data_IF_403107754930
#
_entry.id   IF_403107754930
#
_cell.length_a   1.000
_cell.length_b   1.000
_cell.length_c   1.000
_cell.angle_alpha   90.00
_cell.angle_beta   90.00
_cell.angle_gamma   90.00
#
_symmetry.space_group_name_H-M   'P 1'
#
loop_
_entity.id
_entity.type
_entity.pdbx_description
1 polymer ?
#
# COMPACT_ATOMS: atom_id res chain seq x y z
N UNK A 1 3.63 -32.69 -6.78
CA UNK A 1 4.52 -31.61 -7.71
C UNK A 1 4.42 -30.50 -6.67
N UNK A 2 5.67 -29.72 -5.83
CA UNK A 2 5.53 -28.44 -5.29
C UNK A 2 6.43 -27.75 -5.70
N UNK A 3 5.87 -27.28 -6.80
CA UNK A 3 7.13 -25.93 -7.40
C UNK A 3 7.66 -25.33 -6.71
N UNK A 4 8.93 -25.27 -6.95
CA UNK A 4 9.91 -24.79 -5.82
C UNK A 4 10.12 -23.55 -6.41
N UNK A 5 9.82 -22.48 -5.64
CA UNK A 5 9.50 -21.15 -5.79
C UNK A 5 10.71 -20.66 -5.64
N UNK A 6 11.35 -20.32 -6.85
CA UNK A 6 13.03 -19.68 -6.85
C UNK A 6 12.50 -18.33 -6.62
N UNK A 7 12.90 -17.90 -4.98
CA UNK A 7 13.04 -16.41 -4.79
C UNK A 7 14.31 -16.01 -5.41
N UNK A 8 14.26 -16.08 -6.41
CA UNK A 8 15.89 -14.78 -6.96
C UNK A 8 15.59 -13.22 -6.58
N UNK A 9 16.56 -13.08 -5.28
CA UNK A 9 16.65 -11.96 -5.17
C UNK A 9 16.67 -10.84 -6.07
N UNK A 10 15.89 -10.26 -6.26
CA UNK A 10 16.18 -9.05 -7.47
C UNK A 10 16.57 -7.63 -7.22
N UNK A 11 17.63 -7.10 -7.69
CA UNK A 11 17.77 -5.75 -7.76
C UNK A 11 17.08 -4.85 -8.48
N UNK A 12 16.13 -3.62 -7.87
CA UNK A 12 15.39 -2.68 -8.91
C UNK A 12 15.75 -1.08 -8.37
N UNK A 13 16.03 -0.52 -9.50
CA UNK A 13 16.32 0.87 -8.77
C UNK A 13 14.58 1.64 -8.60
N UNK A 14 14.32 2.04 -8.20
CA UNK A 14 12.89 3.08 -7.74
C UNK A 14 13.83 4.42 -7.74
N UNK A 15 13.26 5.13 -8.83
CA UNK A 15 13.91 6.47 -9.05
C UNK A 15 12.63 7.56 -8.18
N UNK A 16 11.97 7.38 -7.26
CA UNK A 16 10.73 8.06 -6.24
C UNK A 16 10.58 7.82 -4.58
N UNK A 17 10.38 8.53 -3.77
CA UNK A 17 10.20 8.08 -2.65
C UNK A 17 9.05 7.49 -2.18
N UNK A 18 9.32 6.49 -1.71
CA UNK A 18 8.29 5.52 -1.44
C UNK A 18 8.16 5.20 0.28
N UNK A 19 7.11 5.24 0.93
CA UNK A 19 6.52 4.12 1.99
C UNK A 19 6.93 2.95 2.38
N UNK A 20 7.50 2.67 3.42
CA UNK A 20 7.54 0.67 3.43
C UNK A 20 6.68 0.48 4.68
N UNK A 21 5.96 -0.53 4.82
CA UNK A 21 4.94 -1.23 5.87
C UNK A 21 5.51 -2.49 6.26
N UNK A 22 4.86 -2.62 7.54
CA UNK A 22 5.11 -4.06 8.50
C UNK A 22 4.56 -5.33 7.65
N UNK A 23 3.42 -4.60 6.87
CA UNK A 23 2.59 -6.04 6.42
C UNK A 23 2.28 -5.40 5.01
N UNK A 24 1.81 -6.28 4.10
CA UNK A 24 1.56 -6.04 2.66
C UNK A 24 -0.17 -5.30 2.66
N UNK A 25 -0.16 -4.57 3.52
CA UNK A 25 -1.23 -3.44 3.69
C UNK A 25 -1.20 -2.22 3.46
N UNK A 26 -1.80 -1.30 3.37
CA UNK A 26 -1.49 0.07 3.32
C UNK A 26 -2.67 0.83 4.89
N UNK A 27 -2.89 -0.27 5.16
CA UNK A 27 -3.59 0.04 6.66
C UNK A 27 -2.27 -0.33 7.84
N UNK A 28 -1.12 -0.92 7.37
CA UNK A 28 0.02 -1.58 7.99
C UNK A 28 0.45 -0.29 8.84
N UNK A 29 1.55 -0.08 10.42
CA UNK A 29 1.78 0.90 10.62
C UNK A 29 3.16 0.69 9.35
N UNK A 30 3.56 2.18 9.19
CA UNK A 30 4.61 2.78 8.15
C UNK A 30 5.77 2.15 8.73
N UNK A 31 6.57 1.67 8.21
CA UNK A 31 8.32 1.12 8.46
C UNK A 31 9.06 2.39 8.68
N UNK A 32 10.18 2.37 9.57
CA UNK A 32 11.57 3.67 9.40
C UNK A 32 10.76 4.83 9.97
N UNK A 33 10.11 4.22 10.87
CA UNK A 33 9.00 5.59 12.09
C UNK A 33 8.12 6.53 10.68
N UNK A 34 7.88 6.41 10.09
CA UNK A 34 6.41 6.32 8.98
C UNK A 34 6.90 7.59 8.18
N UNK A 35 8.60 7.60 7.89
CA UNK A 35 9.50 8.42 6.85
C UNK A 35 9.62 8.04 6.15
N UNK A 36 9.46 8.48 4.43
CA UNK A 36 10.18 7.71 3.46
C UNK A 36 11.31 6.99 3.23
N UNK A 37 11.52 6.32 2.23
CA UNK A 37 12.96 5.83 1.65
C UNK A 37 12.47 6.94 0.52
N UNK A 38 13.79 7.57 0.40
CA UNK A 38 14.26 8.46 -1.11
C UNK A 38 14.63 7.56 -2.02
N UNK A 39 14.54 8.07 -3.20
CA UNK A 39 14.87 7.17 -4.24
C UNK A 39 16.13 6.09 -4.60
N UNK A 40 16.27 4.93 -4.33
CA UNK A 40 17.07 4.21 -4.60
C UNK A 40 17.07 2.35 -5.01
N UNK A 41 18.51 1.98 -5.05
CA UNK A 41 18.10 0.50 -5.61
C UNK A 41 17.71 -0.42 -4.60
N UNK A 42 16.57 -1.03 -4.41
CA UNK A 42 16.01 -2.33 -3.47
C UNK A 42 16.37 -3.33 -4.28
N UNK A 43 16.54 -4.05 -2.81
CA UNK A 43 16.39 -5.62 -3.33
C UNK A 43 15.07 -6.50 -2.81
N UNK A 44 14.38 -7.12 -3.82
CA UNK A 44 13.26 -7.53 -3.33
C UNK A 44 13.21 -8.83 -3.57
N UNK A 45 12.88 -9.20 -2.75
CA UNK A 45 12.41 -10.90 -2.29
C UNK A 45 11.48 -11.31 -2.45
N UNK A 46 10.25 -10.78 -3.13
CA UNK A 46 8.48 -11.34 -3.60
C UNK A 46 7.98 -10.28 -4.52
N UNK A 47 7.58 -10.58 -5.30
CA UNK A 47 6.43 -9.47 -6.00
C UNK A 47 4.80 -10.34 -6.15
N UNK A 48 3.99 -9.50 -5.57
CA UNK A 48 2.77 -9.87 -5.77
C UNK A 48 2.26 -9.36 -7.00
N UNK A 49 1.16 -9.35 -7.68
CA UNK A 49 0.28 -9.38 -8.75
C UNK A 49 -0.94 -8.02 -8.38
N UNK A 50 -1.06 -7.41 -6.55
CA UNK A 50 -1.71 -6.89 -6.12
C UNK A 50 -0.67 -5.17 -5.66
N UNK A 51 0.40 -5.46 -6.15
CA UNK A 51 1.02 -4.26 -6.72
C UNK A 51 2.20 -4.14 -5.31
N UNK A 52 2.16 -5.53 -4.38
CA UNK A 52 2.74 -5.66 -3.11
C UNK A 52 4.28 -6.09 -3.22
N UNK A 53 5.36 -5.51 -2.83
CA UNK A 53 6.65 -6.03 -3.01
C UNK A 53 7.06 -6.60 -1.50
N UNK A 54 7.26 -7.53 -1.44
CA UNK A 54 8.74 -7.40 -0.17
C UNK A 54 10.26 -7.41 -0.65
N UNK A 55 10.69 -6.27 -0.08
CA UNK A 55 12.46 -5.93 -0.43
C UNK A 55 12.81 -5.95 1.37
N UNK A 56 14.26 -6.49 0.98
CA UNK A 56 14.87 -6.19 2.62
C UNK A 56 15.18 -4.50 2.44
N UNK A 57 15.40 -4.51 4.10
CA UNK A 57 15.82 -2.96 4.48
C UNK A 57 16.33 -3.09 5.55
N UNK A 58 17.14 -2.58 6.28
CA UNK A 58 18.04 -2.45 7.36
C UNK A 58 17.11 -2.65 8.73
N UNK A 59 15.92 -2.47 8.50
CA UNK A 59 15.32 -3.03 9.52
C UNK A 59 14.74 -4.01 9.74
N UNK A 60 15.06 -5.22 8.12
CA UNK A 60 14.65 -6.25 7.86
C UNK A 60 13.44 -6.64 6.96
N UNK A 61 13.24 -7.27 6.30
CA UNK A 61 12.19 -7.03 5.26
C UNK A 61 10.66 -6.33 5.70
N UNK A 62 10.58 -5.75 4.68
CA UNK A 62 9.37 -4.92 4.33
C UNK A 62 8.61 -4.72 3.08
N UNK A 63 6.85 -4.66 3.15
CA UNK A 63 6.80 -4.22 2.16
C UNK A 63 6.45 -3.10 1.76
N UNK A 64 6.45 -2.85 0.23
CA UNK A 64 6.01 -1.60 -0.57
C UNK A 64 4.79 -1.71 -1.71
N UNK A 65 4.35 -0.61 -2.06
CA UNK A 65 3.19 -0.58 -3.02
C UNK A 65 3.77 0.80 -4.04
N UNK A 66 4.32 0.84 -4.83
CA UNK A 66 5.08 1.48 -5.84
C UNK A 66 3.27 2.62 -6.11
N UNK A 67 2.33 1.63 -7.14
CA UNK A 67 1.74 1.86 -7.91
C UNK A 67 -0.26 2.03 -7.01
N UNK A 68 0.06 1.44 -6.20
CA UNK A 68 -1.50 1.27 -5.47
C UNK A 68 -1.94 -0.18 -5.58
N UNK A 69 -2.64 -0.42 -5.28
CA UNK A 69 -3.48 -1.88 -5.11
C UNK A 69 -5.26 -1.56 -5.46
N UNK A 70 -5.54 -2.09 -6.20
CA UNK A 70 -6.79 -2.03 -6.14
C UNK A 70 -7.47 -2.83 -5.96
N UNK A 71 -9.20 -2.31 -5.27
CA UNK A 71 -10.14 -2.73 -4.45
C UNK A 71 -11.45 -2.66 -4.86
N UNK A 72 -12.31 -3.64 -4.37
CA UNK A 72 -13.52 -3.34 -5.16
C UNK A 72 -14.29 -3.22 -3.78
N UNK A 73 -14.65 -2.48 -3.65
CA UNK A 73 -16.03 -1.64 -2.51
C UNK A 73 -17.04 -2.69 -3.02
N UNK A 74 -17.50 -3.68 -2.08
CA UNK A 74 -18.65 -4.52 -2.76
C UNK A 74 -20.32 -3.38 -2.20
N UNK A 75 -20.20 -2.70 -1.65
CA UNK A 75 -21.15 -2.02 -0.80
C UNK A 75 -21.33 -0.22 -0.85
N UNK A 76 -22.26 0.60 -0.95
CA UNK A 76 -22.79 1.83 -1.35
C UNK A 76 -21.59 2.43 -0.23
N UNK A 77 -21.21 3.95 -0.49
CA UNK A 77 -20.38 4.68 0.29
C UNK A 77 -19.63 5.48 0.13
N UNK A 78 -19.50 6.16 1.05
CA UNK A 78 -19.03 8.15 1.50
C UNK A 78 -17.36 8.06 1.34
N UNK A 79 -17.26 8.86 0.93
CA UNK A 79 -15.84 9.39 1.39
C UNK A 79 -15.57 10.06 2.12
N UNK A 80 -14.68 10.88 2.54
CA UNK A 80 -14.61 11.83 3.70
C UNK A 80 -13.02 12.51 3.72
N UNK A 81 -13.68 14.10 3.52
CA UNK A 81 -11.89 15.20 3.64
C UNK A 81 -10.78 14.30 4.48
N UNK A 82 -11.20 13.78 5.92
CA UNK A 82 -10.15 13.44 6.35
C UNK A 82 -10.87 11.94 6.89
N UNK A 83 -9.50 11.33 7.33
CA UNK A 83 -9.95 9.92 7.75
C UNK A 83 -10.45 9.60 9.31
N UNK A 84 -11.83 10.14 9.12
CA UNK A 84 -12.53 10.55 10.59
C UNK A 84 -14.08 10.36 10.33
N UNK A 85 -15.12 9.56 10.88
CA UNK A 85 -16.39 9.85 10.93
C UNK A 85 -17.30 11.32 11.13
N UNK A 86 -16.80 11.63 11.52
CA UNK A 86 -16.86 13.42 11.86
C UNK A 86 -16.57 14.11 11.01
N UNK A 87 -16.04 14.31 10.54
CA UNK A 87 -15.08 14.93 8.64
C UNK A 87 -16.30 15.28 7.96
N UNK A 88 -15.85 16.61 7.07
CA UNK A 88 -16.90 16.41 5.98
C UNK A 88 -17.20 15.29 5.15
N UNK A 89 -18.33 14.73 4.65
CA UNK A 89 -18.20 14.04 3.28
C UNK A 89 -17.48 14.48 2.10
N UNK A 90 -16.40 13.52 1.81
CA UNK A 90 -16.01 14.25 0.38
C UNK A 90 -17.28 14.03 -0.87
N UNK A 91 -17.29 14.99 -2.06
CA UNK A 91 -17.44 15.00 -3.04
C UNK A 91 -19.17 15.75 -2.50
N UNK A 92 -19.63 16.62 -1.63
CA UNK A 92 -20.44 17.47 -0.87
C UNK A 92 -21.74 16.08 -0.92
N UNK A 93 -21.21 15.29 -0.28
CA UNK A 93 -21.85 14.27 0.14
C UNK A 93 -22.45 12.86 -0.55
N UNK A 94 -21.99 13.10 -2.15
CA UNK A 94 -22.33 12.05 -2.74
C UNK A 94 -21.75 10.65 -2.20
N UNK A 95 -22.88 9.71 -2.56
CA UNK A 95 -23.01 8.12 -2.47
C UNK A 95 -22.42 8.14 -3.77
N UNK A 96 -21.46 7.13 -3.54
CA UNK A 96 -20.83 6.20 -4.17
C UNK A 96 -21.82 4.27 -4.43
N UNK A 97 -21.72 4.05 -5.93
CA UNK A 97 -21.90 2.63 -5.65
C UNK A 97 -20.82 1.50 -5.34
N UNK A 98 -21.02 0.59 -5.57
CA UNK A 98 -20.08 -0.37 -5.45
C UNK A 98 -19.36 -0.69 -6.45
N UNK A 99 -17.78 -0.30 -6.74
CA UNK A 99 -17.01 -0.09 -7.64
C UNK A 99 -15.52 -0.34 -7.17
N UNK A 100 -14.88 -0.86 -7.88
CA UNK A 100 -13.14 -0.74 -8.09
C UNK A 100 -12.16 0.61 -7.49
N UNK A 101 -11.42 0.66 -6.77
CA UNK A 101 -11.05 1.69 -6.65
C UNK A 101 -9.49 1.62 -6.93
N UNK A 102 -8.26 2.47 -6.97
CA UNK A 102 -6.96 2.31 -6.80
C UNK A 102 -6.85 2.84 -5.29
N UNK A 103 -6.41 1.85 -3.82
CA UNK A 103 -5.73 2.64 -3.20
C UNK A 103 -4.26 2.89 -2.92
N UNK A 104 -3.98 3.81 -2.74
CA UNK A 104 -2.65 4.54 -3.00
C UNK A 104 -1.88 4.49 -1.71
N UNK A 105 -2.57 4.81 -0.56
CA UNK A 105 -2.43 4.87 1.31
C UNK A 105 -3.25 4.76 2.16
N UNK A 106 -3.06 4.73 3.12
CA UNK A 106 -3.58 4.71 4.30
C UNK A 106 -3.26 4.49 5.74
N UNK A 107 -4.53 4.51 6.66
CA UNK A 107 -4.04 4.54 8.52
C UNK A 107 -4.21 3.42 9.06
N UNK A 108 -3.41 3.28 10.23
CA UNK A 108 -3.75 2.29 11.21
C UNK A 108 -5.26 1.96 11.64
N UNK A 109 -5.60 3.01 11.82
CA UNK A 109 -7.28 3.02 12.06
C UNK A 109 -7.98 2.72 10.75
N UNK A 110 -7.55 2.27 9.96
CA UNK A 110 -8.26 1.50 8.46
C UNK A 110 -8.68 2.26 7.85
N UNK A 111 -8.59 3.49 7.22
CA UNK A 111 -9.07 4.12 6.51
C UNK A 111 -7.90 4.06 5.13
N UNK A 112 -8.82 4.49 3.68
CA UNK A 112 -8.43 4.41 2.86
C UNK A 112 -8.56 5.27 1.88
N UNK A 113 -6.79 5.56 1.29
CA UNK A 113 -6.72 7.03 0.18
C UNK A 113 -6.40 6.58 -1.14
#
# INVERSE_FOLDING_TARGET
MMGAFVNTDTKENVEKSFYAYNEASFTSVKSNGGVEYLPQTILIKEKRNNGWWRIQTWEGDKWINLNGEKKYVEKLFYTYNEPSFVSPKGGQGQVFSAQELLVIDGTTSGWLK
#
